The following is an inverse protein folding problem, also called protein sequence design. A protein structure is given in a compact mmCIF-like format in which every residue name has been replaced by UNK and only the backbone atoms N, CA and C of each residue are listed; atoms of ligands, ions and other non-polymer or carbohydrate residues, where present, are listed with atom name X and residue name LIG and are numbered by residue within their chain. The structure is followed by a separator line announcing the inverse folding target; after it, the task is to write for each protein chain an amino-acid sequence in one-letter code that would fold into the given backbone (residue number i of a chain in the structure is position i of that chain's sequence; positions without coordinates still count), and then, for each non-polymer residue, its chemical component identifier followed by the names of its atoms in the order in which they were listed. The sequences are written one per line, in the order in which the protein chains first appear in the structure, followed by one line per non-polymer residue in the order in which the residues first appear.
data_IF_075257763818
#
_entry.id   IF_075257763818
#
_cell.length_a   1.000
_cell.length_b   1.000
_cell.length_c   1.000
_cell.angle_alpha   90.00
_cell.angle_beta   90.00
_cell.angle_gamma   90.00
#
_symmetry.space_group_name_H-M   'P 1'
#
loop_
_entity.id
_entity.type
_entity.pdbx_description
1 polymer ?
#
# COMPACT_ATOMS: atom_id res chain seq x y z
N UNK A 1 14.48 17.03 -47.40
CA UNK A 1 15.57 17.30 -46.04
C UNK A 1 13.97 17.71 -44.71
N UNK A 2 13.42 16.21 -44.35
CA UNK A 2 12.37 16.46 -43.41
C UNK A 2 13.13 17.28 -42.03
N UNK A 3 12.70 18.29 -41.65
CA UNK A 3 12.90 18.60 -40.33
C UNK A 3 12.56 17.84 -39.73
N UNK A 4 13.80 16.88 -39.09
CA UNK A 4 13.64 16.43 -37.49
C UNK A 4 13.27 17.20 -36.39
N UNK A 5 11.94 17.47 -36.33
CA UNK A 5 11.50 17.99 -35.05
C UNK A 5 12.28 17.41 -33.76
N UNK A 6 12.86 18.07 -33.13
CA UNK A 6 13.18 17.52 -31.76
C UNK A 6 12.06 17.97 -30.91
N UNK A 7 11.32 16.45 -30.36
CA UNK A 7 10.68 16.17 -29.75
C UNK A 7 10.91 16.33 -28.44
N UNK A 8 10.70 17.60 -27.34
CA UNK A 8 11.37 17.81 -26.11
C UNK A 8 11.36 16.65 -25.61
N UNK A 9 11.45 16.15 -24.68
CA UNK A 9 11.41 15.09 -23.39
C UNK A 9 12.34 15.27 -22.20
N UNK A 10 11.31 15.10 -21.10
CA UNK A 10 11.80 15.48 -19.89
C UNK A 10 11.97 14.38 -19.24
N UNK A 11 12.81 13.72 -18.25
CA UNK A 11 12.78 12.18 -17.45
C UNK A 11 12.92 12.81 -16.16
N UNK A 12 12.35 12.14 -15.11
CA UNK A 12 12.53 12.43 -13.69
C UNK A 12 12.96 10.81 -13.50
N UNK A 13 13.82 9.93 -13.27
CA UNK A 13 14.71 9.10 -12.76
C UNK A 13 15.52 9.63 -11.90
N UNK A 14 15.93 8.51 -11.13
CA UNK A 14 14.46 7.36 -10.49
C UNK A 14 12.93 8.82 -9.71
N UNK A 15 12.00 8.12 -9.44
CA UNK A 15 11.19 8.62 -8.62
C UNK A 15 11.64 8.58 -7.12
N UNK A 16 11.68 9.88 -6.47
CA UNK A 16 12.15 10.21 -5.25
C UNK A 16 11.07 9.66 -4.13
N UNK A 17 11.66 9.13 -3.22
CA UNK A 17 10.53 9.09 -1.99
C UNK A 17 9.31 8.30 -1.73
N UNK A 18 9.51 7.43 -2.89
CA UNK A 18 8.79 6.05 -3.17
C UNK A 18 8.81 4.91 -2.75
N UNK A 19 8.55 3.81 -2.94
CA UNK A 19 9.02 2.14 -2.90
C UNK A 19 9.32 1.77 -3.93
N UNK A 20 10.11 1.10 -4.34
CA UNK A 20 10.54 0.51 -5.66
C UNK A 20 11.03 1.12 -6.65
N UNK A 21 11.06 1.12 -7.96
CA UNK A 21 11.77 2.09 -9.19
C UNK A 21 10.88 2.14 -9.98
N UNK A 22 10.57 3.56 -9.88
CA UNK A 22 9.80 3.91 -10.81
C UNK A 22 10.54 5.33 -11.69
N UNK A 23 10.28 5.50 -13.08
CA UNK A 23 10.48 6.65 -13.71
C UNK A 23 9.41 7.72 -14.60
N UNK A 24 9.48 8.72 -14.30
CA UNK A 24 8.01 9.18 -15.21
C UNK A 24 9.07 9.89 -16.74
N UNK A 25 8.01 9.89 -17.55
CA UNK A 25 8.69 10.69 -19.04
C UNK A 25 7.44 11.60 -19.55
N UNK A 26 7.79 12.81 -19.59
CA UNK A 26 7.11 13.82 -20.31
C UNK A 26 7.59 14.20 -21.65
N UNK A 27 6.56 14.30 -22.36
CA UNK A 27 6.76 14.82 -23.59
C UNK A 27 6.02 15.52 -24.49
N UNK A 28 6.87 16.68 -24.88
CA UNK A 28 6.21 17.79 -25.19
C UNK A 28 6.10 17.63 -27.04
N UNK A 29 4.49 18.36 -27.32
CA UNK A 29 4.27 19.15 -28.88
C UNK A 29 5.67 19.51 -29.25
N UNK A 30 5.34 20.14 -30.93
CA UNK A 30 6.10 21.43 -31.16
C UNK A 30 5.77 22.96 -30.78
N UNK A 31 4.49 22.89 -30.30
CA UNK A 31 4.30 24.39 -29.15
C UNK A 31 4.36 24.47 -28.10
N UNK A 32 5.33 23.00 -27.86
CA UNK A 32 5.43 23.28 -25.93
C UNK A 32 4.56 22.63 -24.93
N UNK A 33 3.81 22.27 -25.72
CA UNK A 33 2.36 21.66 -24.60
C UNK A 33 3.00 20.30 -24.07
N UNK A 34 2.58 20.17 -23.43
CA UNK A 34 2.69 18.18 -22.83
C UNK A 34 1.68 17.92 -23.31
N UNK A 35 2.17 16.47 -24.23
CA UNK A 35 1.59 15.65 -25.25
C UNK A 35 1.20 14.61 -24.43
N UNK A 36 1.94 14.45 -24.03
CA UNK A 36 2.07 12.94 -23.21
C UNK A 36 2.80 12.50 -21.84
N UNK A 37 2.09 11.92 -20.93
CA UNK A 37 3.12 11.75 -19.59
C UNK A 37 2.81 10.30 -18.73
N UNK A 38 3.61 9.69 -18.81
CA UNK A 38 3.87 7.91 -18.13
C UNK A 38 4.34 7.79 -17.24
N UNK A 39 4.35 7.24 -15.95
CA UNK A 39 5.05 6.53 -14.99
C UNK A 39 5.26 5.00 -15.47
N UNK A 40 6.75 4.66 -15.53
CA UNK A 40 6.95 3.55 -16.09
C UNK A 40 7.67 3.23 -15.08
N UNK A 41 7.23 1.87 -14.27
CA UNK A 41 8.03 0.55 -13.64
C UNK A 41 8.81 0.00 -13.94
N UNK A 42 9.85 0.34 -13.95
CA UNK A 42 11.49 -0.49 -14.54
C UNK A 42 11.69 -1.96 -13.81
N UNK A 43 11.49 -2.02 -13.23
CA UNK A 43 11.64 -3.42 -12.88
C UNK A 43 11.26 -4.48 -12.59
N UNK A 44 11.71 -6.05 -12.92
CA UNK A 44 10.56 -6.87 -13.04
C UNK A 44 11.48 -8.68 -12.15
N UNK A 45 10.90 -9.06 -11.57
CA UNK A 45 11.87 -10.36 -10.53
C UNK A 45 11.13 -11.80 -10.49
N UNK A 46 9.92 -11.52 -11.58
CA UNK A 46 9.25 -12.89 -12.24
C UNK A 46 8.88 -14.02 -11.10
N UNK A 47 8.32 -12.80 -9.94
CA UNK A 47 7.95 -13.86 -8.80
C UNK A 47 6.83 -15.19 -9.19
N UNK A 48 5.72 -15.05 -9.75
CA UNK A 48 4.77 -16.09 -10.01
C UNK A 48 5.50 -16.97 -11.14
N UNK A 49 6.94 -17.42 -11.51
CA UNK A 49 7.52 -18.20 -12.22
C UNK A 49 8.70 -18.92 -11.65
N UNK A 50 9.29 -18.38 -10.66
CA UNK A 50 10.03 -18.82 -8.92
C UNK A 50 9.74 -19.65 -8.29
N UNK A 51 8.70 -19.35 -7.91
CA UNK A 51 7.78 -20.14 -7.16
C UNK A 51 7.07 -22.26 -7.10
N UNK A 52 7.04 -21.73 -8.50
CA UNK A 52 7.10 -23.23 -8.82
C UNK A 52 7.59 -24.17 -9.27
N UNK A 53 7.00 -25.34 -8.51
CA UNK A 53 7.84 -26.29 -8.01
C UNK A 53 8.72 -26.31 -6.57
N UNK A 54 8.43 -25.45 -5.92
CA UNK A 54 8.36 -24.89 -4.35
C UNK A 54 7.48 -25.59 -3.49
N UNK A 55 8.32 -25.48 -2.25
CA UNK A 55 7.20 -26.82 -1.54
C UNK A 55 5.92 -25.71 -0.72
N UNK A 56 4.33 -26.23 -0.77
CA UNK A 56 4.00 -25.02 -0.34
C UNK A 56 3.89 -24.20 0.84
N UNK A 57 4.49 -24.88 2.02
CA UNK A 57 4.76 -24.18 3.15
C UNK A 57 5.92 -22.73 3.21
N UNK A 58 6.38 -23.33 2.00
CA UNK A 58 7.88 -21.87 1.84
C UNK A 58 7.03 -20.79 1.11
N UNK A 59 5.76 -20.86 0.32
CA UNK A 59 5.17 -19.61 -0.33
C UNK A 59 5.18 -18.60 0.77
N UNK A 60 4.90 -18.57 2.18
CA UNK A 60 4.48 -17.46 2.93
C UNK A 60 5.76 -16.92 3.17
N UNK A 61 7.16 -17.27 3.40
CA UNK A 61 8.01 -17.48 3.27
C UNK A 61 9.08 -16.77 2.55
N UNK A 62 8.97 -16.81 1.36
CA UNK A 62 9.41 -16.63 -0.13
C UNK A 62 8.36 -15.32 -0.53
N UNK A 63 7.54 -15.23 -0.62
CA UNK A 63 6.49 -14.02 -1.39
C UNK A 63 6.42 -13.00 -0.44
N UNK A 64 6.95 -12.99 0.70
CA UNK A 64 7.47 -11.44 1.21
C UNK A 64 8.53 -11.53 1.13
N UNK A 65 9.57 -11.63 0.32
CA UNK A 65 10.93 -11.00 -0.21
C UNK A 65 10.73 -10.18 -1.19
N UNK A 66 9.53 -10.00 -1.57
CA UNK A 66 8.50 -9.11 -2.86
C UNK A 66 8.95 -7.53 -2.22
N UNK A 67 8.68 -7.08 -1.09
CA UNK A 67 8.38 -5.98 -0.52
C UNK A 67 9.43 -5.61 0.86
N UNK A 68 9.75 -4.62 1.07
CA UNK A 68 10.60 -4.67 2.62
C UNK A 68 9.60 -3.71 3.25
N UNK A 69 8.49 -3.08 2.85
CA UNK A 69 7.53 -2.32 3.83
C UNK A 69 6.16 -3.07 3.80
N UNK A 70 5.64 -4.04 2.95
CA UNK A 70 4.27 -4.38 3.23
C UNK A 70 4.95 -6.24 2.91
N UNK A 71 6.02 -7.18 3.89
CA UNK A 71 5.95 -7.95 4.28
C UNK A 71 4.88 -8.72 4.90
N UNK A 72 4.32 -8.37 5.82
CA UNK A 72 3.26 -8.73 6.67
C UNK A 72 1.82 -8.95 5.63
N UNK A 73 1.98 -8.46 5.06
CA UNK A 73 0.54 -8.55 3.97
C UNK A 73 0.70 -9.29 2.62
N UNK A 74 2.04 -9.86 1.93
CA UNK A 74 2.63 -11.07 1.64
C UNK A 74 2.40 -12.15 2.29
N UNK A 75 3.08 -12.22 3.65
CA UNK A 75 2.81 -13.35 4.44
C UNK A 75 1.10 -13.85 4.62
N UNK A 76 0.48 -12.70 5.44
CA UNK A 76 -0.37 -13.59 5.50
C UNK A 76 -1.56 -13.78 4.25
N UNK A 77 -1.41 -13.04 3.09
CA UNK A 77 -1.76 -13.71 1.55
C UNK A 77 -2.08 -15.02 1.32
N UNK A 78 -0.25 -14.88 1.14
CA UNK A 78 0.42 -16.27 1.11
C UNK A 78 -0.30 -17.79 2.21
N UNK A 79 -0.28 -17.23 3.45
CA UNK A 79 -0.52 -17.87 4.04
C UNK A 79 -2.17 -18.12 4.27
N UNK A 80 -3.03 -17.69 3.77
CA UNK A 80 -4.69 -17.55 3.25
C UNK A 80 -4.70 -18.56 2.57
N UNK A 81 -3.98 -18.01 1.18
CA UNK A 81 -3.94 -19.30 0.11
C UNK A 81 -3.45 -20.48 0.65
N UNK A 82 -2.58 -20.82 1.48
CA UNK A 82 -2.12 -21.97 2.38
C UNK A 82 -2.88 -22.87 3.42
N UNK A 83 -3.90 -22.03 3.76
CA UNK A 83 -4.70 -22.51 4.35
C UNK A 83 -5.83 -23.10 3.61
N UNK A 84 -6.24 -22.69 2.58
CA UNK A 84 -7.38 -23.32 1.75
C UNK A 84 -6.18 -25.00 0.88
N UNK A 85 -5.37 -24.84 0.46
CA UNK A 85 -5.06 -26.21 0.02
C UNK A 85 -4.51 -27.52 1.30
N UNK A 86 -4.52 -26.66 2.73
CA UNK A 86 -4.39 -27.54 3.50
C UNK A 86 -5.80 -27.97 4.23
N UNK A 87 -6.74 -27.19 3.94
CA UNK A 87 -8.30 -27.69 4.43
C UNK A 87 -8.30 -27.38 5.98
N UNK A 88 -7.86 -25.80 6.10
CA UNK A 88 -7.59 -25.23 7.03
C UNK A 88 -8.58 -23.66 6.85
N UNK A 89 -9.97 -23.59 6.26
CA UNK A 89 -10.90 -22.68 5.78
C UNK A 89 -11.11 -21.87 6.96
N UNK A 90 -11.33 -22.48 8.27
CA UNK A 90 -11.49 -22.13 9.37
C UNK A 90 -10.19 -21.34 10.08
N UNK A 91 -9.75 -20.37 10.84
CA UNK A 91 -8.63 -20.46 11.47
C UNK A 91 -9.30 -20.56 12.88
N UNK A 92 -8.46 -21.17 14.22
CA UNK A 92 -8.66 -20.68 15.52
C UNK A 92 -8.93 -19.65 15.80
N UNK A 93 -9.73 -19.14 16.80
CA UNK A 93 -9.98 -17.66 17.36
C UNK A 93 -8.22 -17.14 17.54
N UNK A 94 -7.74 -17.85 18.31
CA UNK A 94 -6.28 -17.34 18.71
C UNK A 94 -5.36 -17.08 17.39
N UNK A 95 -5.59 -17.62 16.11
CA UNK A 95 -4.63 -17.81 15.29
C UNK A 95 -5.00 -16.75 14.20
N UNK A 96 -6.68 -16.45 14.28
CA UNK A 96 -7.35 -15.19 13.28
C UNK A 96 -6.85 -14.19 14.23
N UNK A 97 -7.46 -13.74 15.33
CA UNK A 97 -6.70 -12.58 16.10
C UNK A 97 -5.00 -12.59 16.34
N UNK A 98 -4.77 -13.46 16.34
CA UNK A 98 -2.76 -12.79 16.19
C UNK A 98 -2.79 -12.74 14.38
N UNK A 99 -2.97 -12.95 13.42
CA UNK A 99 -2.97 -12.64 12.10
C UNK A 99 -3.55 -11.45 11.73
N UNK A 100 -4.82 -11.00 12.49
CA UNK A 100 -5.31 -9.53 12.82
C UNK A 100 -4.36 -8.98 13.06
N UNK A 101 -3.67 -8.74 14.24
CA UNK A 101 -3.08 -7.93 15.30
C UNK A 101 -1.83 -7.87 14.21
N UNK A 102 -1.41 -8.36 13.64
CA UNK A 102 -0.14 -8.95 12.49
C UNK A 102 -0.74 -7.86 11.74
N UNK A 103 -1.35 -7.69 11.44
CA UNK A 103 -2.01 -6.92 9.63
C UNK A 103 -2.08 -5.65 10.09
N UNK A 104 -2.62 -5.51 11.53
CA UNK A 104 -2.89 -3.66 12.11
C UNK A 104 -1.50 -2.97 12.40
N UNK A 105 -0.58 -3.99 13.01
CA UNK A 105 0.68 -3.36 13.40
C UNK A 105 1.43 -3.11 11.93
N UNK A 106 1.42 -3.67 10.77
CA UNK A 106 1.69 -3.38 9.31
C UNK A 106 1.12 -2.31 8.70
N UNK A 107 -0.62 -2.27 8.57
CA UNK A 107 -1.27 -0.95 8.13
C UNK A 107 -0.86 0.36 9.11
N UNK A 108 -0.50 0.52 10.48
CA UNK A 108 -0.02 1.70 11.45
C UNK A 108 1.49 1.46 10.88
N UNK A 109 1.97 0.98 11.20
CA UNK A 109 3.42 1.71 10.43
C UNK A 109 3.93 1.80 9.51
N UNK A 110 3.28 1.07 8.09
CA UNK A 110 3.41 1.46 6.85
C UNK A 110 2.39 2.81 6.75
N UNK A 111 1.16 2.86 7.49
CA UNK A 111 0.79 4.27 7.27
C UNK A 111 1.42 5.84 7.87
N UNK A 112 2.04 5.57 8.78
CA UNK A 112 3.27 6.55 9.32
C UNK A 112 4.51 6.70 9.03
N UNK A 113 4.89 5.78 8.46
CA UNK A 113 5.95 5.50 7.39
C UNK A 113 5.59 6.37 6.12
N UNK A 114 4.70 6.11 5.36
CA UNK A 114 4.50 7.05 4.27
C UNK A 114 4.08 7.93 4.31
N UNK A 115 2.87 8.51 5.76
CA UNK A 115 2.51 9.76 5.72
C UNK A 115 3.85 10.62 5.99
N UNK A 116 4.85 10.47 7.18
CA UNK A 116 5.63 11.66 7.79
C UNK A 116 7.13 11.20 7.07
N UNK A 117 7.43 10.03 6.39
CA UNK A 117 8.86 9.85 5.99
C UNK A 117 8.70 10.29 4.50
N UNK A 118 7.90 9.85 3.60
CA UNK A 118 7.44 9.96 2.10
C UNK A 118 7.15 11.03 2.05
N UNK A 119 5.19 11.31 2.10
CA UNK A 119 4.43 12.66 1.85
C UNK A 119 5.12 13.99 2.73
N UNK A 120 5.09 13.66 4.01
CA UNK A 120 5.11 15.20 4.68
C UNK A 120 6.04 16.32 4.74
N UNK A 121 7.60 15.94 4.03
CA UNK A 121 8.75 16.62 3.79
C UNK A 121 8.19 17.70 2.56
N UNK A 122 6.79 17.54 1.27
CA UNK A 122 6.23 17.91 0.72
C UNK A 122 5.46 19.00 1.45
N UNK A 123 4.08 18.27 1.91
CA UNK A 123 3.85 19.12 2.72
C UNK A 123 3.83 20.12 3.62
N UNK A 124 4.65 19.71 4.40
CA UNK A 124 5.43 20.67 5.72
C UNK A 124 6.56 21.53 5.22
N UNK A 125 7.23 21.15 3.97
CA UNK A 125 8.57 21.58 4.29
C UNK A 125 8.46 22.81 2.40
N UNK A 126 7.40 22.74 2.19
CA UNK A 126 6.81 23.23 0.57
C UNK A 126 7.37 22.54 -0.47
N UNK A 127 6.66 22.52 -1.66
CA UNK A 127 6.68 22.02 -3.09
C UNK A 127 7.80 22.16 -3.34
N UNK A 128 7.83 23.17 -3.32
CA UNK A 128 9.39 24.17 -4.34
C UNK A 128 10.35 24.24 -3.31
N UNK A 129 10.52 23.63 -2.30
CA UNK A 129 11.43 24.06 -1.32
C UNK A 129 13.28 22.75 -2.03
N UNK A 130 14.17 23.58 -1.58
CA UNK A 130 15.22 23.09 -2.13
C UNK A 130 15.27 21.76 -1.56
N UNK A 131 15.88 20.93 -2.66
CA UNK A 131 15.66 18.78 -2.67
C UNK A 131 16.80 18.67 -1.55
N UNK A 132 17.81 19.76 -1.13
CA UNK A 132 18.25 19.13 0.19
C UNK A 132 18.00 19.03 1.08
N UNK A 133 16.93 20.15 1.38
CA UNK A 133 16.13 19.93 3.14
C UNK A 133 14.95 18.98 2.56
N UNK A 134 14.41 18.69 1.43
CA UNK A 134 13.12 18.67 1.59
C UNK A 134 12.94 17.01 1.58
N UNK A 135 13.13 16.34 2.86
CA UNK A 135 13.04 14.94 2.50
C UNK A 135 13.07 14.75 4.45
N UNK A 136 13.28 14.10 4.96
CA UNK A 136 13.25 13.29 6.50
C UNK A 136 14.29 14.08 7.29
N UNK A 137 15.21 14.16 6.92
CA UNK A 137 16.13 15.27 7.74
C UNK A 137 16.06 16.75 8.07
N UNK A 138 14.97 17.08 7.15
CA UNK A 138 14.54 18.64 6.96
C UNK A 138 13.24 18.51 7.57
N UNK A 139 12.77 17.79 7.45
CA UNK A 139 11.58 17.46 8.90
C UNK A 139 12.17 17.57 10.32
N UNK A 140 13.23 16.45 10.56
CA UNK A 140 14.19 16.57 11.94
C UNK A 140 14.04 18.04 12.36
N UNK A 141 15.05 18.70 11.26
CA UNK A 141 15.59 20.14 11.82
C UNK A 141 14.73 21.27 11.64
N UNK A 142 13.41 21.46 11.28
CA UNK A 142 12.22 21.46 11.15
C UNK A 142 11.18 21.54 12.60
N UNK A 143 10.92 20.54 12.89
CA UNK A 143 10.29 19.93 13.91
C UNK A 143 10.53 18.50 14.38
N UNK A 144 11.38 18.44 15.46
CA UNK A 144 11.93 17.31 15.81
C UNK A 144 11.00 16.43 16.61
N UNK A 145 10.46 17.21 17.18
CA UNK A 145 9.34 16.61 18.35
C UNK A 145 8.03 15.50 17.41
N UNK A 146 7.64 16.01 16.12
CA UNK A 146 6.57 15.33 15.44
C UNK A 146 7.87 14.19 14.61
N UNK A 147 8.32 14.70 14.05
CA UNK A 147 10.17 13.46 13.84
C UNK A 147 10.29 12.27 14.57
N UNK A 148 10.23 13.23 15.87
CA UNK A 148 10.47 11.91 16.74
C UNK A 148 9.23 11.02 16.92
N UNK A 149 7.98 11.24 17.08
CA UNK A 149 6.62 10.87 17.45
C UNK A 149 6.26 9.88 16.02
N UNK A 150 6.84 10.63 14.39
CA UNK A 150 6.82 9.67 13.35
C UNK A 150 7.14 8.28 13.50
N UNK A 151 9.19 8.52 14.56
CA UNK A 151 9.43 7.17 14.42
C UNK A 151 8.96 6.49 15.75
N UNK A 152 8.44 6.77 16.38
CA UNK A 152 7.88 5.89 17.93
C UNK A 152 6.53 5.25 16.74
N UNK A 153 6.05 6.00 16.56
CA UNK A 153 4.51 5.48 15.85
C UNK A 153 4.95 4.47 14.85
N UNK A 154 6.28 4.56 14.21
CA UNK A 154 6.44 3.59 13.08
C UNK A 154 7.12 2.30 14.16
N UNK A 155 7.75 2.67 15.26
CA UNK A 155 8.78 1.57 16.10
C UNK A 155 7.25 0.48 16.66
N UNK A 156 6.44 1.49 17.08
CA UNK A 156 5.41 0.28 17.45
C UNK A 156 3.99 -0.54 16.71
N UNK A 157 4.37 0.16 15.38
CA UNK A 157 3.28 -0.88 14.54
C UNK A 157 4.52 -2.29 14.08
N UNK A 158 5.98 -1.85 14.11
CA UNK A 158 6.74 -3.09 14.04
C UNK A 158 7.04 -3.64 14.96
N UNK A 159 7.23 -3.38 16.71
CA UNK A 159 7.39 -4.35 17.83
C UNK A 159 6.14 -5.19 17.42
N UNK A 160 4.61 -4.82 17.58
CA UNK A 160 3.71 -5.47 16.95
C UNK A 160 3.81 -6.46 16.23
N UNK A 161 4.43 -6.20 15.12
CA UNK A 161 4.62 -7.49 14.00
C UNK A 161 5.75 -8.12 14.73
N UNK A 162 6.85 -7.48 15.27
CA UNK A 162 8.24 -8.62 15.89
C UNK A 162 7.43 -9.38 16.78
N UNK A 163 6.73 -8.94 17.59
CA UNK A 163 5.65 -10.19 18.87
C UNK A 163 5.26 -10.87 18.14
N UNK A 164 4.42 -10.65 16.89
CA UNK A 164 3.30 -11.88 16.77
C UNK A 164 4.14 -12.55 15.52
N UNK A 165 5.09 -12.23 15.05
CA UNK A 165 5.91 -12.71 13.73
C UNK A 165 7.48 -13.34 14.11
N UNK A 166 8.06 -12.99 15.57
CA UNK A 166 9.16 -12.83 15.72
C UNK A 166 10.33 -12.03 14.97
N UNK A 167 9.76 -11.65 14.06
CA UNK A 167 10.51 -10.17 13.62
C UNK A 167 10.09 -9.52 12.91
N UNK A 168 10.40 -7.69 13.03
CA UNK A 168 10.28 -7.16 12.75
C UNK A 168 9.70 -6.77 10.99
N UNK A 169 10.60 -7.41 9.97
CA UNK A 169 10.47 -7.83 8.87
C UNK A 169 10.96 -8.79 8.30
N UNK A 170 10.18 -9.53 7.63
CA UNK A 170 10.38 -11.08 7.05
C UNK A 170 9.95 -11.86 8.12
N UNK A 171 8.99 -11.78 8.88
CA UNK A 171 9.05 -13.36 9.89
C UNK A 171 8.27 -14.10 9.41
N UNK A 172 8.26 -15.24 10.71
CA UNK A 172 7.56 -16.34 10.40
C UNK A 172 6.55 -16.74 11.13
N UNK A 173 5.18 -16.19 11.56
CA UNK A 173 4.90 -16.13 12.27
C UNK A 173 3.22 -16.58 11.82
N UNK A 174 2.97 -16.14 10.84
CA UNK A 174 1.77 -17.35 9.93
C UNK A 174 2.62 -18.63 9.02
N UNK A 175 1.96 -19.35 9.23
CA UNK A 175 1.82 -20.97 8.59
C UNK A 175 0.25 -21.48 8.30
N UNK A 176 0.53 -22.34 7.43
CA UNK A 176 -0.64 -22.83 7.08
C UNK A 176 -1.26 -23.78 8.07
N UNK A 177 -2.71 -23.39 8.28
CA UNK A 177 -3.42 -23.85 9.43
C UNK A 177 -3.86 -23.00 10.53
N UNK A 178 -2.60 -21.84 10.38
CA UNK A 178 -2.89 -21.18 12.14
C UNK A 178 -1.59 -20.19 12.05
N UNK A 179 -0.95 -19.95 12.86
CA UNK A 179 0.10 -19.39 13.28
C UNK A 179 1.11 -20.57 14.38
N UNK A 180 2.47 -20.16 14.47
CA UNK A 180 3.10 -20.81 15.31
C UNK A 180 3.45 -20.63 16.66
N UNK A 181 3.39 -19.42 17.14
CA UNK A 181 2.88 -18.84 18.17
C UNK A 181 2.04 -17.98 18.67
N UNK A 182 1.83 -17.84 20.02
CA UNK A 182 0.68 -17.14 20.70
C UNK A 182 1.59 -15.94 21.12
N UNK A 183 0.80 -14.97 22.11
CA UNK A 183 1.30 -13.44 22.49
C UNK A 183 1.33 -13.85 23.91
N UNK A 184 2.38 -13.84 24.47
CA UNK A 184 2.87 -14.08 25.86
C UNK A 184 1.90 -13.00 26.70
N UNK A 185 1.87 -13.08 27.78
CA UNK A 185 1.02 -12.11 28.73
C UNK A 185 1.72 -10.36 29.07
N UNK A 186 3.51 -10.50 28.81
CA UNK A 186 4.60 -9.74 29.21
C UNK A 186 4.43 -8.93 27.47
N UNK A 187 4.74 -9.65 26.75
CA UNK A 187 4.32 -9.17 25.26
C UNK A 187 3.02 -8.53 25.37
N UNK A 188 2.16 -8.68 25.44
CA UNK A 188 0.38 -8.00 25.65
C UNK A 188 0.47 -7.06 26.36
N UNK A 189 1.27 -7.08 27.70
CA UNK A 189 0.73 -5.90 28.66
C UNK A 189 1.98 -5.19 28.12
N UNK A 190 3.27 -5.01 27.85
CA UNK A 190 4.23 -4.83 27.11
C UNK A 190 3.40 -3.51 26.01
N UNK A 191 3.16 -4.03 24.50
CA UNK A 191 2.04 -3.36 23.80
C UNK A 191 1.10 -2.58 24.51
N UNK A 192 0.39 -3.00 25.44
CA UNK A 192 -1.06 -1.99 25.89
C UNK A 192 -0.60 -0.94 26.76
N UNK A 193 1.06 -0.33 26.79
CA UNK A 193 1.20 0.43 27.96
C UNK A 193 1.52 1.60 27.01
N UNK A 194 1.65 1.65 25.13
CA UNK A 194 1.57 2.84 24.53
C UNK A 194 0.27 2.97 23.35
N UNK A 195 -0.59 2.25 23.93
CA UNK A 195 -1.81 2.15 22.78
C UNK A 195 -2.71 3.30 22.96
N UNK A 196 -3.21 4.18 24.11
CA UNK A 196 -3.48 5.08 24.07
C UNK A 196 -2.85 6.63 23.52
N UNK A 197 -1.64 6.41 23.83
CA UNK A 197 -0.53 7.18 23.34
C UNK A 197 -0.13 7.28 21.38
N UNK A 198 -0.01 6.20 21.10
CA UNK A 198 -0.60 5.78 19.73
C UNK A 198 -1.92 6.18 19.02
N UNK A 199 -2.63 6.04 20.14
CA UNK A 199 -4.16 6.23 18.92
C UNK A 199 -4.29 8.06 19.12
N UNK A 200 -3.57 8.81 20.21
CA UNK A 200 -3.83 10.46 20.08
C UNK A 200 -2.48 11.00 19.07
N UNK A 201 -1.61 10.06 18.84
CA UNK A 201 -0.71 10.84 17.84
C UNK A 201 -1.11 10.24 16.40
N UNK A 202 -1.89 9.73 16.42
CA UNK A 202 -2.85 8.96 15.03
C UNK A 202 -3.86 10.68 14.52
N UNK A 203 -4.73 10.29 16.03
CA UNK A 203 -5.43 11.66 15.54
C UNK A 203 -4.72 12.96 15.33
N UNK A 204 -3.65 13.38 16.34
CA UNK A 204 -2.83 14.31 15.90
C UNK A 204 -2.50 14.51 14.72
N UNK A 205 -1.81 13.19 13.66
CA UNK A 205 -1.55 12.99 12.64
C UNK A 205 -2.27 13.26 11.38
N UNK A 206 -3.81 13.06 11.56
CA UNK A 206 -4.96 13.60 10.94
C UNK A 206 -5.31 15.11 11.37
N UNK A 207 -5.07 15.40 12.15
CA UNK A 207 -5.88 16.86 12.58
C UNK A 207 -4.65 17.71 11.68
N UNK A 208 -3.15 17.63 12.01
CA UNK A 208 -2.24 18.04 10.91
C UNK A 208 -2.53 17.85 9.99
N UNK A 209 -2.99 16.36 9.26
CA UNK A 209 -3.04 16.33 7.57
C UNK A 209 -4.06 17.50 7.03
N UNK A 210 -5.28 17.60 7.68
CA UNK A 210 -6.54 18.41 7.83
C UNK A 210 -6.05 19.96 7.89
N UNK A 211 -5.15 20.60 8.63
CA UNK A 211 -5.12 21.60 8.64
C UNK A 211 -3.93 21.71 7.57
N UNK A 212 -3.18 20.87 6.62
CA UNK A 212 -1.83 21.05 5.72
C UNK A 212 -3.11 21.28 4.70
N UNK A 213 -3.81 20.09 4.66
CA UNK A 213 -5.03 20.43 3.15
C UNK A 213 -5.61 21.40 2.95
N UNK A 214 -5.90 21.58 4.11
CA UNK A 214 -7.44 23.20 3.94
C UNK A 214 -6.49 24.33 3.75
N UNK A 215 -4.82 24.21 4.17
CA UNK A 215 -3.77 25.75 3.64
C UNK A 215 -3.61 25.72 2.14
N UNK A 216 -3.84 24.55 1.15
CA UNK A 216 -3.43 24.51 0.07
C UNK A 216 -4.52 23.72 -0.64
N UNK A 217 -5.77 23.69 -0.39
CA UNK A 217 -6.67 23.49 -1.06
C UNK A 217 -6.88 23.23 -2.34
N UNK A 218 -6.66 24.42 -2.82
CA UNK A 218 -6.91 25.05 -4.52
C UNK A 218 -6.19 23.94 -5.10
N UNK A 219 -4.54 23.97 -4.73
CA UNK A 219 -4.04 22.84 -5.56
C UNK A 219 -4.08 21.73 -5.37
N UNK A 220 -4.21 21.09 -3.54
CA UNK A 220 -4.24 19.50 -3.74
C UNK A 220 -5.51 18.82 -3.85
N UNK A 221 -6.92 19.82 -4.10
CA UNK A 221 -7.66 19.64 -4.81
C UNK A 221 -8.09 18.86 -6.12
N UNK A 222 -7.14 19.75 -6.96
CA UNK A 222 -7.06 19.84 -8.19
C UNK A 222 -5.85 18.86 -9.04
N UNK A 223 -5.25 18.66 -7.95
CA UNK A 223 -4.01 17.42 -8.02
C UNK A 223 -4.10 16.42 -8.70
N UNK A 224 -4.09 15.76 -9.80
CA UNK A 224 -4.52 14.36 -10.28
C UNK A 224 -5.86 13.79 -10.25
N UNK A 225 -6.83 14.94 -9.58
CA UNK A 225 -8.24 14.63 -9.76
C UNK A 225 -9.14 14.09 -10.76
N UNK A 226 -9.69 12.93 -10.40
CA UNK A 226 -10.20 12.29 -11.80
C UNK A 226 -11.39 11.39 -11.16
N UNK A 227 -12.74 11.02 -11.68
CA UNK A 227 -13.24 10.36 -11.66
C UNK A 227 -12.98 8.80 -11.58
N UNK A 228 -13.16 7.66 -11.00
CA UNK A 228 -12.59 6.09 -11.12
C UNK A 228 -13.55 5.39 -10.23
N UNK A 229 -13.96 4.28 -11.06
CA UNK A 229 -14.34 3.38 -9.99
C UNK A 229 -13.59 2.64 -8.64
N UNK A 230 -14.10 2.43 -7.87
CA UNK A 230 -13.29 2.08 -6.36
C UNK A 230 -13.16 0.40 -6.21
N UNK A 231 -12.08 -0.84 -6.00
CA UNK A 231 -12.67 -1.62 -5.82
C UNK A 231 -11.56 -2.04 -3.63
N UNK A 232 -12.87 -2.48 -3.05
CA UNK A 232 -11.73 -3.38 -1.94
C UNK A 232 -12.46 -4.03 -1.46
N UNK A 233 -11.59 -4.69 0.09
CA UNK A 233 -12.47 -5.82 0.66
C UNK A 233 -13.76 -5.16 1.85
N UNK A 234 -14.76 -5.85 2.24
CA UNK A 234 -15.68 -4.97 2.84
C UNK A 234 -16.07 -6.50 3.59
N UNK A 235 -16.70 -6.20 5.19
CA UNK A 235 -17.46 -7.14 5.97
C UNK A 235 -18.70 -7.54 5.02
N UNK A 236 -19.14 -8.30 6.03
CA UNK A 236 -20.98 -8.80 5.34
C UNK A 236 -21.56 -7.56 5.71
N UNK A 237 -21.42 -6.97 6.94
CA UNK A 237 -22.73 -5.95 7.20
C UNK A 237 -21.97 -4.73 5.83
N UNK A 238 -21.10 -4.96 5.26
CA UNK A 238 -20.58 -3.85 4.68
C UNK A 238 -19.81 -2.46 5.35
N UNK A 239 -19.02 -2.83 6.39
CA UNK A 239 -17.89 -1.54 6.92
C UNK A 239 -16.92 -2.39 6.74
N UNK A 240 -15.77 -1.18 6.79
CA UNK A 240 -14.14 -1.96 6.72
C UNK A 240 -13.71 -2.85 6.97
N UNK A 241 -12.52 -3.46 6.59
CA UNK A 241 -12.09 -4.72 6.45
C UNK A 241 -10.52 -4.37 5.75
N UNK A 242 -10.12 -5.18 6.81
CA UNK A 242 -8.29 -5.05 6.31
C UNK A 242 -7.38 -6.87 6.49
N UNK A 243 -8.24 -7.34 6.81
CA UNK A 243 -7.54 -8.82 6.89
C UNK A 243 -8.73 -10.41 5.98
N UNK A 244 -9.87 -9.91 6.49
CA UNK A 244 -10.73 -10.97 5.49
C UNK A 244 -11.73 -10.63 5.08
N UNK A 245 -12.58 -10.28 4.24
CA UNK A 245 -13.58 -10.06 3.96
C UNK A 245 -14.01 -10.17 1.89
N UNK A 246 -14.73 -9.76 1.78
CA UNK A 246 -15.50 -9.81 -0.05
C UNK A 246 -15.42 -8.75 -0.26
N UNK A 247 -14.74 -8.89 -1.89
CA UNK A 247 -14.61 -8.10 -2.75
C UNK A 247 -15.86 -6.98 -3.19
N UNK A 248 -15.97 -6.20 -3.19
CA UNK A 248 -16.62 -4.85 -3.34
C UNK A 248 -16.54 -3.87 -4.68
N UNK A 249 -17.13 -3.41 -5.62
CA UNK A 249 -16.59 -2.39 -6.57
C UNK A 249 -17.51 -1.74 -6.47
N UNK A 250 -17.50 -0.07 -6.58
CA UNK A 250 -18.40 1.23 -6.97
C UNK A 250 -17.82 1.97 -8.04
N UNK A 251 -18.50 2.57 -8.83
CA UNK A 251 -18.34 3.77 -9.99
C UNK A 251 -18.39 4.66 -9.11
N UNK A 252 -17.70 6.03 -9.57
CA UNK A 252 -17.44 7.21 -9.07
C UNK A 252 -18.67 7.96 -8.58
N UNK A 253 -20.04 7.66 -9.40
CA UNK A 253 -21.19 7.91 -8.01
C UNK A 253 -21.74 7.04 -7.28
N UNK A 254 -20.69 6.28 -7.11
CA UNK A 254 -20.51 5.19 -5.42
C UNK A 254 -22.24 3.62 -5.75
N UNK A 255 -22.63 3.90 -7.33
CA UNK A 255 -23.41 2.67 -7.49
C UNK A 255 -22.57 1.45 -7.42
N UNK A 256 -22.49 0.57 -6.79
CA UNK A 256 -22.61 -1.02 -6.96
C UNK A 256 -22.05 -1.47 -8.17
N UNK A 257 -21.21 -1.71 -8.94
CA UNK A 257 -20.75 -2.55 -9.86
C UNK A 257 -20.63 -4.10 -9.88
N UNK A 258 -20.10 -4.81 -8.86
CA UNK A 258 -20.12 -6.03 -7.94
C UNK A 258 -20.26 -5.59 -6.62
N UNK A 259 -20.66 -6.79 -5.89
CA UNK A 259 -20.66 -6.55 -4.23
C UNK A 259 -20.41 -8.02 -3.69
N UNK A 260 -19.99 -8.23 -2.17
CA UNK A 260 -19.57 -9.49 -1.78
C UNK A 260 -19.15 -10.70 -2.84
N UNK A 261 -18.17 -10.08 -3.62
CA UNK A 261 -17.61 -11.76 -4.34
C UNK A 261 -17.05 -11.75 -3.26
N UNK A 262 -16.77 -13.74 -3.47
CA UNK A 262 -15.23 -14.29 -2.85
C UNK A 262 -14.10 -14.15 -3.03
N UNK A 263 -13.37 -13.88 -2.45
CA UNK A 263 -11.98 -13.57 -3.31
C UNK A 263 -11.36 -14.31 -4.27
N UNK A 264 -11.70 -16.13 -3.73
CA UNK A 264 -11.71 -16.93 -4.72
C UNK A 264 -12.02 -16.82 -6.17
N UNK A 265 -13.32 -15.94 -6.28
CA UNK A 265 -13.75 -16.17 -7.97
C UNK A 265 -13.22 -14.68 -8.32
N UNK A 266 -12.15 -14.10 -8.13
CA UNK A 266 -11.53 -13.03 -7.95
C UNK A 266 -11.14 -12.76 -9.70
N UNK A 267 -11.04 -14.21 -10.60
CA UNK A 267 -11.20 -14.06 -12.17
C UNK A 267 -11.97 -14.16 -12.67
N UNK A 268 -13.01 -13.92 -11.93
CA UNK A 268 -14.06 -13.53 -13.11
C UNK A 268 -14.56 -11.93 -12.96
N UNK A 269 -14.21 -11.51 -12.12
CA UNK A 269 -13.88 -9.82 -12.45
C UNK A 269 -12.98 -9.44 -12.63
N UNK A 270 -11.81 -9.55 -12.38
CA UNK A 270 -10.60 -8.65 -12.60
C UNK A 270 -9.92 -9.62 -13.58
N UNK A 271 -9.37 -8.57 -14.41
CA UNK A 271 -8.19 -8.68 -15.89
C UNK A 271 -7.14 -7.79 -15.90
N UNK A 272 -6.06 -8.49 -16.30
CA UNK A 272 -4.91 -7.47 -16.16
C UNK A 272 -4.29 -6.81 -17.73
N UNK A 273 -4.81 -6.01 -18.04
CA UNK A 273 -3.49 -5.37 -19.42
C UNK A 273 -1.86 -5.29 -19.29
N UNK A 274 -1.42 -5.49 -20.47
CA UNK A 274 -0.05 -5.35 -20.53
C UNK A 274 -0.01 -3.79 -21.64
N UNK A 275 1.13 -3.11 -21.34
CA UNK A 275 1.59 -2.29 -21.95
C UNK A 275 3.35 -2.21 -22.25
N UNK A 276 3.63 -1.86 -23.73
CA UNK A 276 4.95 -2.21 -23.71
C UNK A 276 6.20 -1.11 -23.30
N UNK A 277 5.38 -0.41 -22.77
CA UNK A 277 6.69 0.74 -21.79
C UNK A 277 6.36 0.77 -20.37
N UNK A 278 5.71 0.05 -19.57
CA UNK A 278 6.13 -0.68 -18.09
C UNK A 278 6.01 -2.04 -17.81
N UNK A 279 7.06 -2.56 -16.91
CA UNK A 279 6.42 -4.06 -16.57
C UNK A 279 5.08 -4.13 -15.49
N UNK A 280 4.46 -2.84 -14.66
CA UNK A 280 3.56 -2.88 -13.65
C UNK A 280 2.49 -3.29 -15.03
N UNK A 281 1.27 -4.42 -14.61
CA UNK A 281 0.03 -4.36 -15.56
C UNK A 281 -0.78 -3.63 -14.73
N UNK A 282 -1.77 -3.64 -15.87
CA UNK A 282 -3.23 -2.92 -16.13
C UNK A 282 -4.31 -3.65 -15.70
N UNK A 283 -4.96 -3.45 -14.41
CA UNK A 283 -5.62 -4.54 -14.21
C UNK A 283 -7.02 -3.84 -14.68
N UNK A 284 -7.83 -4.16 -14.67
CA UNK A 284 -9.03 -4.08 -14.49
C UNK A 284 -11.05 -4.67 -14.15
N UNK A 285 -11.45 -3.59 -14.35
CA UNK A 285 -13.07 -4.95 -14.34
C UNK A 285 -13.56 -5.56 -15.27
N UNK A 286 -13.78 -7.02 -15.67
CA UNK A 286 -13.40 -7.69 -16.95
C UNK A 286 -14.89 -7.06 -17.51
N UNK A 287 -15.74 -6.91 -16.78
CA UNK A 287 -17.62 -6.81 -17.38
C UNK A 287 -17.14 -5.56 -18.22
N UNK A 288 -16.04 -4.46 -17.96
CA UNK A 288 -16.23 -3.29 -17.99
C UNK A 288 -15.36 -2.57 -19.29
N UNK A 289 -14.91 -4.04 -19.91
CA UNK A 289 -13.51 -3.23 -20.76
C UNK A 289 -12.25 -2.72 -20.24
N UNK A 290 -11.26 -2.85 -21.02
CA UNK A 290 -10.18 -1.85 -20.36
C UNK A 290 -10.58 -0.13 -20.31
N UNK A 291 -10.91 0.35 -21.15
CA UNK A 291 -11.07 1.62 -20.90
C UNK A 291 -12.47 2.34 -20.05
N UNK A 292 -13.11 1.69 -19.63
CA UNK A 292 -14.36 2.32 -18.62
C UNK A 292 -13.91 1.63 -17.31
N UNK A 293 -13.70 0.06 -17.28
CA UNK A 293 -13.24 -0.69 -16.23
C UNK A 293 -12.09 -0.74 -15.21
N UNK A 294 -10.71 0.23 -15.27
CA UNK A 294 -10.04 0.74 -14.60
C UNK A 294 -10.12 1.26 -13.37
N UNK A 295 -9.69 0.72 -11.98
CA UNK A 295 -9.92 1.46 -10.86
C UNK A 295 -9.20 1.50 -9.50
N UNK A 296 -9.34 1.93 -9.01
CA UNK A 296 -8.06 2.50 -7.86
C UNK A 296 -8.54 1.90 -6.35
N UNK A 297 -7.52 1.68 -5.55
CA UNK A 297 -7.31 0.52 -4.50
C UNK A 297 -6.94 1.62 -3.44
N UNK A 298 -7.05 1.16 -2.32
CA UNK A 298 -6.08 1.77 -1.01
C UNK A 298 -6.93 2.70 0.22
N UNK A 299 -6.25 3.11 0.57
CA UNK A 299 -7.23 4.34 1.68
C UNK A 299 -8.65 4.96 1.40
N UNK A 300 -8.29 5.43 0.04
CA UNK A 300 -9.81 6.83 -0.06
C UNK A 300 -10.82 5.21 -0.60
N UNK A 301 -10.45 4.15 -1.34
CA UNK A 301 -11.01 3.38 -1.96
C UNK A 301 -12.13 2.62 -0.94
N UNK A 302 -11.46 2.11 -0.19
CA UNK A 302 -12.19 1.24 1.55
C UNK A 302 -12.70 2.14 1.83
#
# INVERSE_FOLDING_TARGET
MSSETKLRKVVINPVTRIEGHAKVTIRFNEEGKVETARMHIVEFRGFERFVLGRLYWEAPVIVQRLCGICPVSHLLCAAKAMDMIVGADKLTPTAEKMRRLLHFGQIYQSHALHFFHLSAPDLLLGYDADPAIRNVIGLIKKDKELATRAVLMRKYGQEVIKATAGKKIHGNGAIPGGVNKNLTIEERDYLLKDIDKMIEWAVDGLQLYKKLYKSDIERLSKLGSFESNFVSIVRDDGALEMYDGKLRAKDPDGKIIFDKVEPIDYLDYIREGVRNWSYMKFPFIYKLGQEKGWYRVGPLAR
#
